data_IF_500996943572
#
_entry.id   IF_500996943572
#
_cell.length_a   1.000
_cell.length_b   1.000
_cell.length_c   1.000
_cell.angle_alpha   90.00
_cell.angle_beta   90.00
_cell.angle_gamma   90.00
#
_symmetry.space_group_name_H-M   'P 1'
#
loop_
_entity.id
_entity.type
_entity.pdbx_description
1 polymer ?
#
# COMPACT_ATOMS: atom_id res chain seq x y z
N UNK A 1 -10.88 2.98 13.76
CA UNK A 1 -9.88 2.02 14.90
C UNK A 1 -9.61 2.09 15.75
N UNK A 2 -10.20 1.35 16.50
CA UNK A 2 -9.78 1.29 18.16
C UNK A 2 -8.20 1.78 18.85
N UNK A 3 -7.95 2.74 19.35
CA UNK A 3 -7.34 3.15 19.87
C UNK A 3 -6.57 1.84 20.65
N UNK A 4 -5.25 1.67 21.07
CA UNK A 4 -4.39 0.59 21.78
C UNK A 4 -4.47 2.00 22.51
N UNK A 5 -4.41 1.22 23.93
CA UNK A 5 -4.29 1.60 25.82
C UNK A 5 -3.09 0.80 25.88
N UNK A 6 -2.09 1.45 26.54
CA UNK A 6 -0.46 1.33 26.75
C UNK A 6 -1.21 0.73 28.07
N UNK A 7 -2.30 1.09 28.64
CA UNK A 7 -2.66 0.54 30.51
C UNK A 7 -3.29 -1.10 30.46
N UNK A 8 -4.40 -0.88 29.61
CA UNK A 8 -4.86 -2.36 29.06
C UNK A 8 -4.35 -3.21 28.66
N UNK A 9 -3.35 -2.94 27.49
CA UNK A 9 -3.67 -3.34 26.14
C UNK A 9 -4.11 -4.35 25.55
N UNK A 10 -5.05 -3.13 25.48
CA UNK A 10 -6.29 -3.30 24.66
C UNK A 10 -6.41 -2.59 23.29
N UNK A 11 -7.13 -2.94 22.49
CA UNK A 11 -6.87 -1.73 21.41
C UNK A 11 -5.74 -2.43 20.09
N UNK A 12 -5.93 -1.06 19.05
CA UNK A 12 -4.75 -1.12 18.05
C UNK A 12 -5.24 -1.73 16.92
N UNK A 13 -4.51 -2.36 15.84
CA UNK A 13 -4.66 -2.85 14.91
C UNK A 13 -5.26 -4.57 14.58
N UNK A 14 -6.33 -4.45 15.46
CA UNK A 14 -7.10 -5.71 14.93
C UNK A 14 -8.41 -5.77 14.51
N UNK A 15 -8.71 -4.67 13.46
CA UNK A 15 -9.76 -4.94 12.78
C UNK A 15 -10.98 -4.51 13.44
N UNK A 16 -11.08 -4.19 14.70
CA UNK A 16 -12.61 -3.68 15.29
C UNK A 16 -13.24 -2.48 14.64
N UNK A 17 -12.38 -2.17 13.79
CA UNK A 17 -13.39 -0.75 12.53
C UNK A 17 -14.71 -1.07 11.85
N UNK A 18 -14.75 -2.80 11.46
CA UNK A 18 -15.65 -2.96 11.04
C UNK A 18 -17.02 -2.64 11.99
N UNK A 19 -16.63 -2.63 13.53
CA UNK A 19 -18.00 -2.35 14.37
C UNK A 19 -18.21 -1.66 15.20
N UNK A 20 -17.29 -0.30 14.42
CA UNK A 20 -17.02 1.26 15.12
C UNK A 20 -17.29 2.06 13.47
N UNK A 21 -17.96 1.92 12.39
CA UNK A 21 -18.86 2.85 11.40
C UNK A 21 -20.13 3.37 11.82
N UNK A 22 -20.14 3.15 12.70
CA UNK A 22 -21.38 4.48 13.03
C UNK A 22 -20.89 5.18 14.22
N UNK A 23 -19.79 5.95 14.55
CA UNK A 23 -19.28 6.61 15.25
C UNK A 23 -18.90 7.63 14.40
N UNK A 24 -19.24 9.14 15.20
CA UNK A 24 -18.45 10.32 15.23
C UNK A 24 -16.75 10.54 14.65
N UNK A 25 -16.08 9.84 15.15
CA UNK A 25 -14.65 9.73 14.44
C UNK A 25 -14.39 8.82 13.23
N UNK A 26 -15.58 7.97 13.10
CA UNK A 26 -15.64 7.49 11.53
C UNK A 26 -16.36 7.61 10.54
N UNK A 27 -16.78 8.62 10.67
CA UNK A 27 -17.91 9.41 9.68
C UNK A 27 -17.73 9.46 8.33
N UNK A 28 -18.13 8.99 7.08
CA UNK A 28 -18.30 9.31 6.03
C UNK A 28 -18.26 7.10 5.36
N UNK A 29 -18.23 7.82 3.67
CA UNK A 29 -18.54 6.21 2.90
C UNK A 29 -16.72 5.68 2.93
N UNK A 30 -15.79 6.02 3.25
CA UNK A 30 -14.56 5.65 2.69
C UNK A 30 -13.90 4.64 3.28
N UNK A 31 -14.41 4.72 4.90
CA UNK A 31 -13.88 3.11 5.33
C UNK A 31 -14.94 2.07 4.97
N UNK A 32 -16.23 2.37 5.06
CA UNK A 32 -17.03 1.23 4.24
C UNK A 32 -16.36 0.72 2.98
N UNK A 33 -16.87 1.61 2.48
CA UNK A 33 -15.74 1.41 1.31
C UNK A 33 -14.58 0.62 0.80
N UNK A 34 -13.74 0.95 1.52
CA UNK A 34 -12.36 0.27 1.90
C UNK A 34 -12.61 -1.27 2.50
N UNK A 35 -13.77 -1.32 3.61
CA UNK A 35 -13.68 -2.55 4.29
C UNK A 35 -14.45 -3.48 3.09
N UNK A 36 -15.36 -3.04 2.68
CA UNK A 36 -15.68 -3.69 1.09
C UNK A 36 -14.73 -4.19 0.14
N UNK A 37 -13.92 -3.03 -0.44
CA UNK A 37 -12.71 -4.09 -1.47
C UNK A 37 -12.07 -4.94 -0.48
N UNK A 38 -11.61 -4.84 0.64
CA UNK A 38 -11.04 -5.87 1.59
C UNK A 38 -11.66 -7.13 1.62
N UNK A 39 -13.03 -7.04 1.72
CA UNK A 39 -13.18 -8.60 1.80
C UNK A 39 -12.16 -9.34 0.49
N UNK A 40 -12.10 -9.16 -0.45
CA UNK A 40 -11.74 -10.38 -1.38
C UNK A 40 -10.27 -10.84 -0.81
N UNK A 41 -9.92 -10.02 0.15
CA UNK A 41 -8.55 -10.28 0.45
C UNK A 41 -8.70 -11.09 1.72
N UNK A 42 -9.62 -11.06 2.73
CA UNK A 42 -9.89 -11.60 3.98
C UNK A 42 -9.69 -13.05 3.54
N UNK A 43 -9.36 -14.03 4.62
CA UNK A 43 -9.64 -15.64 4.39
C UNK A 43 -9.80 -16.19 5.79
N UNK A 44 -10.16 -17.59 5.92
CA UNK A 44 -9.91 -18.00 7.55
C UNK A 44 -8.48 -17.95 7.82
N UNK A 45 -7.29 -18.14 7.38
CA UNK A 45 -6.22 -17.48 7.30
C UNK A 45 -5.50 -15.96 7.22
N UNK A 46 -6.54 -15.04 6.90
CA UNK A 46 -5.90 -13.79 6.64
C UNK A 46 -6.77 -12.77 7.28
N UNK A 47 -6.65 -12.19 8.18
CA UNK A 47 -7.10 -11.46 9.16
C UNK A 47 -7.79 -10.18 8.34
N UNK A 48 -9.12 -9.55 8.70
CA UNK A 48 -9.37 -7.82 8.10
C UNK A 48 -7.69 -7.52 8.68
N UNK A 49 -7.17 -7.50 10.29
CA UNK A 49 -6.97 -6.97 10.62
C UNK A 49 -4.93 -6.55 10.03
N UNK A 50 -4.91 -7.60 9.56
CA UNK A 50 -3.88 -8.05 8.54
C UNK A 50 -3.67 -8.00 7.13
N UNK A 51 -4.94 -7.52 6.30
CA UNK A 51 -5.22 -6.80 4.64
C UNK A 51 -5.23 -5.34 5.36
N UNK A 52 -5.53 -4.87 5.97
CA UNK A 52 -5.31 -3.44 6.57
C UNK A 52 -3.73 -2.87 6.78
N UNK A 53 -3.26 -3.69 7.44
CA UNK A 53 -1.95 -3.44 7.58
C UNK A 53 -1.07 -3.79 6.33
N UNK A 54 -1.34 -4.79 5.63
CA UNK A 54 -1.19 -4.76 4.23
C UNK A 54 -1.41 -3.51 2.90
N UNK A 55 -2.35 -3.67 3.16
CA UNK A 55 -3.13 -2.09 2.58
C UNK A 55 -2.73 -1.23 2.80
N UNK A 56 -2.07 -0.68 3.80
CA UNK A 56 -1.09 0.62 4.63
C UNK A 56 0.02 0.53 3.65
N UNK A 57 0.52 -0.21 3.72
CA UNK A 57 1.95 -0.91 3.09
C UNK A 57 1.75 -0.38 1.77
N UNK A 58 1.01 -1.01 1.25
CA UNK A 58 0.63 -0.95 -0.61
C UNK A 58 0.75 0.41 -0.86
N UNK A 59 -0.43 1.12 -0.11
CA UNK A 59 -0.64 2.72 -0.27
C UNK A 59 0.19 3.36 -0.39
N UNK A 60 1.54 3.57 0.88
CA UNK A 60 2.56 4.01 0.87
C UNK A 60 3.39 4.03 -0.55
N UNK A 61 3.40 2.57 -1.03
CA UNK A 61 4.69 2.68 -2.05
C UNK A 61 3.57 2.83 -3.15
N UNK A 62 2.71 2.85 -3.46
CA UNK A 62 1.97 3.07 -4.67
C UNK A 62 1.74 4.81 -4.64
N UNK A 63 1.86 5.87 -3.78
CA UNK A 63 1.92 6.94 -3.70
C UNK A 63 3.38 7.43 -3.85
N UNK A 64 4.32 6.43 -4.01
CA UNK A 64 5.48 6.81 -4.20
C UNK A 64 6.76 6.83 -3.47
N UNK A 65 6.35 6.51 -1.84
CA UNK A 65 7.63 6.00 -1.18
C UNK A 65 9.11 5.40 -1.32
N UNK A 66 9.57 6.16 -1.43
CA UNK A 66 11.32 4.96 -1.55
C UNK A 66 11.59 4.10 -1.14
N UNK A 67 10.24 3.47 0.19
CA UNK A 67 10.52 2.97 1.24
C UNK A 67 9.85 1.36 0.74
N UNK A 68 9.86 0.62 1.82
CA UNK A 68 8.94 -0.63 1.63
C UNK A 68 9.21 -0.59 3.12
N UNK A 69 7.38 -0.34 3.93
CA UNK A 69 7.37 -0.66 5.32
C UNK A 69 7.36 -2.00 5.97
N UNK A 70 8.34 -2.67 6.81
CA UNK A 70 8.21 -3.94 7.00
C UNK A 70 6.95 -4.41 7.94
N UNK A 71 6.15 -5.34 6.48
CA UNK A 71 4.84 -5.88 7.16
C UNK A 71 5.74 -7.15 7.70
N UNK A 72 4.66 -7.23 8.82
CA UNK A 72 4.78 -8.77 9.36
C UNK A 72 2.90 -9.20 9.93
N UNK A 73 2.69 -10.08 9.76
CA UNK A 73 1.28 -11.31 9.68
C UNK A 73 1.35 -11.34 11.68
N UNK A 74 0.02 -11.89 11.28
CA UNK A 74 -0.22 -12.52 12.66
C UNK A 74 -1.41 -11.93 13.40
N UNK A 75 -1.99 -10.90 12.84
CA UNK A 75 -2.73 -9.84 13.81
C UNK A 75 -4.16 -10.92 13.82
N UNK A 76 -5.17 -11.04 15.11
CA UNK A 76 -6.23 -11.40 15.31
C UNK A 76 -7.69 -10.65 15.17
N UNK A 77 -8.47 -10.94 14.43
CA UNK A 77 -9.99 -10.10 14.15
C UNK A 77 -10.43 -9.94 15.58
N UNK A 78 -10.76 -8.81 15.80
CA UNK A 78 -12.03 -8.25 16.53
C UNK A 78 -12.86 -9.28 16.37
N UNK A 79 -13.98 -9.35 17.84
CA UNK A 79 -15.18 -9.94 17.71
C UNK A 79 -16.20 -8.80 17.83
N UNK A 80 -15.89 -7.55 18.42
CA UNK A 80 -16.36 -6.74 18.92
C UNK A 80 -16.07 -5.01 18.51
N UNK A 81 -16.37 -4.03 18.62
CA UNK A 81 -16.00 -2.92 18.64
C UNK A 81 -15.01 -2.44 19.84
N UNK A 82 -14.16 -1.26 19.72
CA UNK A 82 -13.41 -0.91 20.97
C UNK A 82 -13.50 -0.16 21.48
N UNK A 83 -13.02 0.27 22.25
CA UNK A 83 -13.08 1.47 23.11
C UNK A 83 -13.01 2.82 22.04
N UNK A 84 -13.83 4.12 22.51
CA UNK A 84 -13.66 5.48 21.81
C UNK A 84 -12.73 5.91 22.27
N UNK A 85 -12.21 6.69 21.49
CA UNK A 85 -11.26 7.63 21.28
C UNK A 85 -10.25 7.85 20.22
N UNK A 86 -10.71 8.09 19.29
CA UNK A 86 -10.28 8.86 17.91
C UNK A 86 -9.98 9.94 18.19
N UNK A 87 -9.25 11.12 18.13
CA UNK A 87 -9.32 12.35 18.30
C UNK A 87 -9.76 13.02 17.03
N UNK A 88 -11.11 13.89 17.49
CA UNK A 88 -11.42 14.67 16.65
C UNK A 88 -11.12 16.03 16.41
N UNK A 89 -10.72 16.80 14.95
CA UNK A 89 -10.10 17.76 14.48
C UNK A 89 -10.60 19.06 15.25
N UNK A 90 -11.81 19.13 15.93
CA UNK A 90 -12.25 20.13 17.20
C UNK A 90 -11.80 20.16 18.23
N UNK A 91 -11.00 18.64 18.92
CA UNK A 91 -10.66 18.43 20.10
C UNK A 91 -9.26 19.22 20.29
N UNK A 92 -9.03 19.44 21.72
CA UNK A 92 -7.97 20.58 21.76
C UNK A 92 -6.81 19.43 22.06
N UNK A 93 -5.37 20.08 22.12
CA UNK A 93 -3.76 19.45 22.19
C UNK A 93 -4.10 18.93 23.79
N UNK A 94 -4.06 19.41 24.74
CA UNK A 94 -4.40 18.59 25.36
C UNK A 94 -5.30 17.45 25.85
N UNK A 95 -6.21 17.04 25.31
CA UNK A 95 -6.47 15.82 25.05
C UNK A 95 -5.70 15.14 24.20
N UNK A 96 -4.83 15.83 22.93
CA UNK A 96 -3.85 15.36 21.68
C UNK A 96 -2.70 15.46 22.23
N UNK A 97 -2.39 15.74 23.52
CA UNK A 97 -0.69 14.88 24.01
C UNK A 97 -0.24 13.92 24.72
N UNK A 98 -1.26 13.07 24.64
CA UNK A 98 -1.16 11.56 25.23
C UNK A 98 -1.10 10.94 23.63
N UNK A 99 -1.21 11.66 22.68
CA UNK A 99 -0.98 10.74 21.21
C UNK A 99 -0.10 11.24 20.14
N UNK A 100 1.12 11.95 20.87
CA UNK A 100 1.84 12.78 20.31
C UNK A 100 3.21 12.26 20.43
N UNK A 101 2.94 10.76 21.56
CA UNK A 101 4.28 10.41 21.20
C UNK A 101 4.50 9.01 19.92
N UNK A 102 3.22 8.99 19.04
CA UNK A 102 3.65 7.81 18.11
C UNK A 102 2.43 8.34 17.21
N UNK A 103 1.61 8.70 16.68
CA UNK A 103 0.13 8.75 16.05
C UNK A 103 -0.21 9.90 15.26
N UNK A 104 0.02 11.00 15.71
CA UNK A 104 -0.40 12.17 15.08
C UNK A 104 0.17 12.61 13.26
N UNK A 105 1.37 12.08 13.28
CA UNK A 105 2.32 12.72 11.74
C UNK A 105 1.83 11.70 11.18
N UNK A 106 1.06 10.46 11.01
CA UNK A 106 0.70 9.26 9.74
C UNK A 106 -0.34 10.32 8.95
N UNK A 107 -1.22 10.83 9.37
CA UNK A 107 -2.07 11.76 8.78
C UNK A 107 -1.75 13.11 8.20
N UNK A 108 -0.76 13.14 8.12
CA UNK A 108 -0.05 14.80 7.96
C UNK A 108 1.20 14.47 7.03
N UNK A 109 1.33 12.72 6.54
CA UNK A 109 1.70 12.61 5.20
C UNK A 109 1.05 13.04 3.72
N UNK A 110 0.03 13.04 3.71
CA UNK A 110 -1.37 13.72 2.59
C UNK A 110 -1.15 14.68 3.44
N UNK A 111 -0.71 15.73 2.49
CA UNK A 111 -1.58 17.00 2.18
C UNK A 111 -3.15 16.81 1.46
N UNK A 112 -3.83 17.04 2.24
CA UNK A 112 -5.51 17.03 2.06
C UNK A 112 -5.41 18.59 1.93
N UNK A 113 -5.21 18.68 0.17
CA UNK A 113 -5.66 19.96 -0.61
C UNK A 113 -7.13 20.14 -1.00
N UNK A 114 -7.56 19.94 -0.29
CA UNK A 114 -9.51 19.88 0.02
C UNK A 114 -10.13 20.71 0.22
N UNK A 115 -10.40 21.77 -0.42
CA UNK A 115 -11.34 23.02 0.05
C UNK A 115 -13.27 22.33 -0.11
N UNK A 116 -13.44 21.34 0.73
CA UNK A 116 -14.66 20.92 1.07
C UNK A 116 -14.67 20.75 2.00
N UNK A 117 -15.68 21.03 2.56
CA UNK A 117 -16.38 20.08 3.72
C UNK A 117 -16.49 19.08 3.99
N UNK A 118 -15.83 18.70 5.16
CA UNK A 118 -15.65 18.33 5.98
C UNK A 118 -16.92 16.78 6.19
N UNK A 119 -18.09 17.38 5.96
CA UNK A 119 -19.29 17.28 6.06
C UNK A 119 -19.91 16.66 4.98
N UNK A 120 -19.53 16.65 3.59
CA UNK A 120 -20.20 16.30 2.25
C UNK A 120 -18.89 15.67 1.17
N UNK A 121 -18.80 14.23 1.68
CA UNK A 121 -17.42 13.31 0.44
C UNK A 121 -18.03 13.38 -0.52
N UNK A 122 -18.99 14.68 -1.40
CA UNK A 122 -19.16 14.53 -2.81
C UNK A 122 -18.25 14.61 -3.82
N UNK A 123 -17.24 14.76 -3.46
CA UNK A 123 -15.85 14.98 -4.31
C UNK A 123 -15.33 13.63 -5.04
N UNK A 124 -15.06 14.26 -5.84
CA UNK A 124 -14.30 12.62 -6.81
C UNK A 124 -12.86 12.68 -6.47
N UNK A 125 -12.58 11.50 -5.85
CA UNK A 125 -11.05 10.87 -5.40
C UNK A 125 -10.43 11.39 -6.73
N UNK A 126 -9.73 12.82 -6.36
CA UNK A 126 -8.37 13.18 -7.19
C UNK A 126 -7.19 11.83 -7.41
N UNK A 127 -6.42 11.64 -7.99
CA UNK A 127 -5.72 11.08 -7.74
C UNK A 127 -4.49 11.08 -7.12
N UNK A 128 -4.09 9.42 -6.49
CA UNK A 128 -3.25 9.40 -4.81
C UNK A 128 -2.34 10.79 -4.72
N UNK A 129 -2.43 11.95 -3.96
CA UNK A 129 -1.68 12.97 -3.83
C UNK A 129 0.12 12.22 -3.49
N UNK A 130 0.54 12.73 -4.20
CA UNK A 130 1.78 12.48 -4.15
C UNK A 130 3.00 12.54 -2.79
N UNK A 131 3.70 11.24 -2.23
CA UNK A 131 3.74 10.62 -1.03
C UNK A 131 5.26 12.14 -1.10
N UNK A 132 5.34 13.23 -0.02
CA UNK A 132 6.28 14.31 0.11
C UNK A 132 6.49 14.86 0.95
N UNK A 133 7.67 15.79 1.39
CA UNK A 133 8.02 16.72 2.14
C UNK A 133 7.02 17.80 2.32
N UNK A 134 6.46 18.49 1.22
CA UNK A 134 6.30 19.65 1.15
C UNK A 134 4.86 20.12 1.88
N UNK A 135 4.45 19.03 2.64
CA UNK A 135 3.25 19.48 3.59
C UNK A 135 4.51 20.04 5.04
N UNK A 136 5.67 19.89 5.15
CA UNK A 136 6.23 20.23 6.04
C UNK A 136 6.64 22.08 5.55
N UNK A 137 7.27 21.45 4.11
CA UNK A 137 8.01 22.78 3.43
C UNK A 137 6.82 24.41 3.68
N UNK A 138 5.45 23.35 2.96
CA UNK A 138 4.54 25.02 2.62
C UNK A 138 3.85 25.09 4.30
N UNK A 139 3.54 24.11 5.48
CA UNK A 139 3.31 24.59 6.23
C UNK A 139 4.60 26.13 6.80
N UNK A 140 5.55 25.82 6.77
CA UNK A 140 6.01 26.67 7.19
C UNK A 140 6.77 27.85 6.32
N UNK A 141 6.54 27.72 5.43
CA UNK A 141 6.06 28.78 4.40
C UNK A 141 4.66 29.94 4.15
N UNK A 142 3.93 29.30 5.28
CA UNK A 142 2.78 29.90 4.66
C UNK A 142 2.04 29.37 4.04
N UNK A 143 2.15 28.55 3.07
CA UNK A 143 1.69 28.57 1.61
C UNK A 143 0.78 27.25 1.59
N UNK A 144 0.55 26.59 2.92
CA UNK A 144 -0.39 25.39 3.33
C UNK A 144 -1.65 25.98 2.60
N UNK A 145 -2.55 24.88 2.18
CA UNK A 145 -4.00 25.03 2.26
C UNK A 145 -4.65 24.38 3.22
N UNK A 146 -4.16 23.42 3.90
CA UNK A 146 -4.50 22.59 4.27
C UNK A 146 -5.35 23.23 5.10
N UNK A 147 -7.00 23.29 5.56
CA UNK A 147 -7.79 23.40 6.34
C UNK A 147 -7.39 23.22 7.84
N UNK A 148 -6.55 22.19 8.32
CA UNK A 148 -6.60 21.82 9.68
C UNK A 148 -5.40 22.17 10.08
N UNK A 149 -4.38 22.89 9.49
CA UNK A 149 -3.31 23.56 9.20
C UNK A 149 -3.88 25.07 9.61
N UNK A 150 -4.49 25.78 8.52
CA UNK A 150 -4.55 26.99 8.39
C UNK A 150 -5.95 27.53 8.01
N UNK A 151 -6.72 27.07 9.55
CA UNK A 151 -8.27 28.03 9.52
C UNK A 151 -8.53 29.45 10.15
N UNK A 152 -9.31 30.42 9.57
CA UNK A 152 -9.93 31.31 10.49
C UNK A 152 -10.42 31.16 11.87
N UNK A 153 -11.23 29.59 11.92
CA UNK A 153 -10.95 28.96 13.00
C UNK A 153 -10.12 28.58 13.88
N UNK A 154 -9.87 28.76 15.10
CA UNK A 154 -8.08 27.92 15.54
C UNK A 154 -9.08 26.49 16.02
N UNK A 155 -10.11 26.50 16.56
CA UNK A 155 -10.69 25.04 16.99
C UNK A 155 -10.41 23.68 16.08
N UNK A 156 -10.76 24.61 14.69
CA UNK A 156 -10.75 23.30 13.75
C UNK A 156 -9.22 23.02 13.41
N UNK A 157 -8.20 23.64 13.77
CA UNK A 157 -6.66 23.62 13.38
C UNK A 157 -5.87 22.45 14.16
N UNK A 158 -5.87 21.41 14.10
CA UNK A 158 -5.56 20.08 14.44
C UNK A 158 -4.21 20.15 14.37
N UNK A 159 -4.04 19.79 13.26
CA UNK A 159 -2.83 19.79 12.35
C UNK A 159 -1.84 20.91 12.52
N UNK A 160 -2.38 22.18 12.42
CA UNK A 160 -1.49 23.33 13.30
C UNK A 160 -0.98 23.62 14.20
N UNK A 161 -2.19 23.26 15.48
CA UNK A 161 -1.71 22.75 16.37
C UNK A 161 -0.58 21.80 16.85
N UNK A 162 -0.46 20.55 15.94
CA UNK A 162 0.38 19.40 16.26
C UNK A 162 1.63 19.99 16.14
N UNK A 163 1.24 20.63 15.11
CA UNK A 163 2.79 21.34 14.17
C UNK A 163 3.65 22.39 15.08
N UNK A 164 2.72 23.36 15.75
CA UNK A 164 3.37 24.24 16.64
C UNK A 164 3.58 23.79 18.23
N UNK A 165 3.44 22.12 18.26
CA UNK A 165 2.87 22.12 19.85
C UNK A 165 4.55 22.04 20.28
N UNK A 166 5.61 21.85 19.05
CA UNK A 166 7.31 21.97 20.12
C UNK A 166 7.48 23.41 19.24
N UNK A 167 7.07 23.86 19.02
CA UNK A 167 7.66 25.05 18.57
C UNK A 167 8.27 24.90 17.11
N UNK A 168 7.56 24.42 15.86
CA UNK A 168 7.70 24.16 15.02
C UNK A 168 9.30 23.11 14.77
N UNK A 169 10.01 22.96 15.82
CA UNK A 169 11.25 22.16 15.70
C UNK A 169 11.15 20.80 14.70
N UNK A 170 10.61 19.97 15.21
CA UNK A 170 9.87 18.73 14.28
C UNK A 170 9.41 19.11 12.73
N UNK A 171 8.67 20.20 11.98
CA UNK A 171 9.11 20.54 11.27
C UNK A 171 9.49 21.48 10.38
N UNK A 172 10.65 22.04 10.91
CA UNK A 172 11.65 22.18 10.45
C UNK A 172 12.83 21.18 9.92
N UNK A 173 13.05 20.43 10.90
CA UNK A 173 13.95 19.30 10.70
C UNK A 173 13.04 18.47 9.48
N UNK A 174 11.93 17.84 9.32
CA UNK A 174 11.17 17.46 8.67
C UNK A 174 11.22 18.29 6.65
N UNK A 175 11.32 19.35 6.92
CA UNK A 175 11.45 20.17 5.87
C UNK A 175 12.49 20.03 5.13
N UNK A 176 13.92 20.40 6.29
CA UNK A 176 15.48 20.54 5.16
C UNK A 176 16.13 18.89 5.07
N UNK A 177 15.46 17.88 5.37
CA UNK A 177 15.67 16.85 4.73
C UNK A 177 14.89 15.49 4.56
N UNK A 178 14.92 15.32 3.00
CA UNK A 178 13.97 14.25 2.40
C UNK A 178 13.81 12.93 3.17
N UNK A 179 15.60 12.87 3.54
CA UNK A 179 15.68 11.39 4.32
C UNK A 179 15.43 11.60 5.39
N UNK A 180 15.57 12.44 6.23
CA UNK A 180 14.92 12.57 7.77
C UNK A 180 13.48 12.20 7.68
N UNK A 181 12.60 13.11 6.56
CA UNK A 181 11.27 12.75 6.34
C UNK A 181 11.06 11.91 6.11
N UNK A 182 11.39 10.46 5.36
CA UNK A 182 11.42 9.07 4.84
C UNK A 182 11.02 8.39 6.37
N UNK A 183 12.45 8.46 6.76
CA UNK A 183 12.96 8.08 7.75
C UNK A 183 11.79 7.91 8.98
N UNK A 184 11.59 9.11 8.99
CA UNK A 184 10.54 9.44 10.47
C UNK A 184 9.09 8.78 9.67
N UNK A 185 8.32 8.91 8.70
CA UNK A 185 7.03 8.31 8.27
C UNK A 185 7.40 7.16 8.21
N UNK A 186 8.48 6.40 7.72
CA UNK A 186 9.04 5.31 7.74
C UNK A 186 8.83 4.47 8.90
N UNK A 187 9.67 4.76 9.86
CA UNK A 187 9.39 4.41 11.17
C UNK A 187 7.80 4.55 12.12
N UNK A 188 7.23 6.12 11.94
CA UNK A 188 5.19 5.98 12.34
C UNK A 188 4.61 5.15 12.11
N UNK A 189 4.97 4.76 10.53
CA UNK A 189 3.75 3.94 10.12
C UNK A 189 4.35 2.15 10.56
N UNK A 190 4.92 1.74 10.14
CA UNK A 190 5.48 0.76 10.85
C UNK A 190 5.15 0.41 12.31
N UNK A 191 5.59 1.67 13.21
CA UNK A 191 4.87 1.06 14.61
C UNK A 191 3.75 1.34 14.72
N UNK A 192 2.51 1.90 13.77
CA UNK A 192 1.20 2.30 13.87
C UNK A 192 0.46 1.03 13.41
N UNK A 193 0.74 0.26 12.40
CA UNK A 193 0.33 -1.07 11.70
C UNK A 193 0.64 -2.36 12.45
N UNK A 194 2.12 -1.77 13.59
CA UNK A 194 2.51 -3.09 14.63
C UNK A 194 2.07 -3.23 15.74
N UNK A 195 1.33 -1.63 16.05
CA UNK A 195 0.34 -1.62 17.49
C UNK A 195 -0.99 -2.42 17.42
N UNK A 196 -0.39 -3.39 18.27
CA UNK A 196 -1.61 -4.70 18.21
C UNK A 196 -2.10 -5.00 19.78
N UNK A 197 -3.34 -5.60 19.89
CA UNK A 197 -3.77 -5.96 21.51
C UNK A 197 -2.14 -6.61 22.47
N UNK A 198 -2.02 -6.65 22.97
CA UNK A 198 -1.63 -7.39 24.02
C UNK A 198 -1.06 -9.03 23.96
N UNK A 199 -2.18 -9.78 23.87
CA UNK A 199 -1.80 -10.98 23.78
C UNK A 199 -1.67 -11.54 22.52
N UNK A 200 -1.66 -10.54 21.41
CA UNK A 200 -1.03 -10.81 20.12
C UNK A 200 0.43 -10.91 19.56
N UNK A 201 1.09 -12.26 18.82
CA UNK A 201 2.04 -11.50 18.59
C UNK A 201 2.46 -12.21 17.39
N UNK A 202 3.05 -10.81 16.28
CA UNK A 202 3.16 -11.00 15.07
C UNK A 202 4.62 -11.90 14.79
N UNK A 203 4.44 -12.05 13.51
CA UNK A 203 5.57 -12.90 12.97
C UNK A 203 6.74 -11.97 12.72
N UNK A 204 7.99 -12.70 12.22
CA UNK A 204 8.75 -11.76 11.36
C UNK A 204 8.49 -11.20 10.51
N UNK A 205 9.12 -9.99 10.15
CA UNK A 205 9.16 -9.68 8.75
C UNK A 205 8.77 -10.24 7.47
N UNK A 206 7.66 -10.42 7.05
CA UNK A 206 7.48 -11.19 5.94
C UNK A 206 7.95 -10.32 4.85
N UNK A 207 9.38 -10.83 3.69
CA UNK A 207 9.77 -10.19 2.77
C UNK A 207 9.17 -10.28 1.34
N UNK A 208 8.64 -9.38 0.63
CA UNK A 208 7.90 -9.99 -1.20
C UNK A 208 8.83 -10.79 -1.69
N UNK A 209 8.41 -11.51 -2.37
CA UNK A 209 9.10 -12.39 -3.26
C UNK A 209 9.64 -11.46 -4.70
N UNK A 210 10.90 -11.72 -4.41
CA UNK A 210 11.77 -10.56 -5.08
C UNK A 210 11.34 -10.34 -6.70
N UNK A 211 11.10 -11.42 -7.62
CA UNK A 211 10.62 -11.82 -8.49
C UNK A 211 9.39 -12.50 -8.83
N UNK A 212 8.54 -12.27 -9.14
CA UNK A 212 6.77 -12.62 -9.51
C UNK A 212 6.36 -12.63 -10.76
N UNK A 213 6.56 -13.19 -11.74
CA UNK A 213 5.62 -13.64 -12.95
C UNK A 213 4.45 -12.89 -12.55
N UNK A 214 3.59 -11.95 -13.47
CA UNK A 214 2.50 -11.69 -13.08
C UNK A 214 1.35 -12.39 -13.95
N UNK A 215 1.02 -11.15 -14.59
CA UNK A 215 -0.16 -11.94 -15.68
C UNK A 215 0.61 -12.35 -16.97
N UNK A 216 0.22 -13.41 -17.11
CA UNK A 216 0.45 -14.10 -18.53
C UNK A 216 -0.32 -14.29 -19.81
N UNK A 217 -0.34 -14.00 -20.56
CA UNK A 217 -1.61 -13.79 -21.89
C UNK A 217 -0.61 -14.65 -23.21
N UNK A 218 -1.42 -15.17 -23.75
CA UNK A 218 -1.22 -15.46 -25.21
C UNK A 218 -2.09 -14.61 -26.30
N UNK A 219 -1.59 -14.21 -26.78
CA UNK A 219 -2.55 -13.23 -28.09
C UNK A 219 -1.89 -13.73 -29.60
N UNK A 220 -2.59 -13.68 -30.76
CA UNK A 220 -2.63 -13.75 -32.28
C UNK A 220 -1.99 -12.31 -32.22
N UNK A 221 -0.76 -12.27 -33.03
CA UNK A 221 0.36 -11.00 -33.61
C UNK A 221 -1.25 -9.84 -34.26
N UNK A 222 -0.98 -8.96 -34.09
CA UNK A 222 -2.03 -7.71 -34.35
C UNK A 222 -1.40 -7.22 -35.66
N UNK A 223 -0.10 -7.84 -36.38
CA UNK A 223 0.58 -7.30 -37.27
C UNK A 223 0.00 -8.26 -38.27
N UNK A 224 -0.83 -7.84 -39.14
CA UNK A 224 -1.53 -8.59 -40.81
C UNK A 224 -0.40 -9.13 -41.55
N UNK A 225 0.98 -8.70 -40.98
CA UNK A 225 1.85 -9.61 -41.98
C UNK A 225 2.73 -10.91 -41.20
N UNK A 226 2.53 -11.20 -40.02
CA UNK A 226 2.82 -12.03 -39.02
C UNK A 226 1.86 -12.88 -38.72
N UNK A 227 2.10 -14.05 -38.54
CA UNK A 227 1.51 -15.25 -38.36
C UNK A 227 1.95 -15.72 -36.83
N UNK A 228 2.49 -14.77 -35.85
CA UNK A 228 3.14 -15.21 -34.14
C UNK A 228 2.27 -15.24 -33.67
N UNK A 229 1.90 -16.29 -32.77
CA UNK A 229 1.86 -16.30 -31.35
C UNK A 229 2.34 -15.17 -30.48
N UNK A 230 2.01 -14.18 -29.84
CA UNK A 230 2.60 -13.37 -29.09
C UNK A 230 2.52 -13.84 -27.41
N UNK A 231 2.89 -14.25 -26.98
CA UNK A 231 2.98 -14.41 -25.24
C UNK A 231 3.97 -13.32 -24.37
N UNK A 232 3.17 -13.15 -24.15
CA UNK A 232 2.78 -11.25 -23.09
C UNK A 232 2.87 -12.09 -21.28
N UNK A 233 4.74 -11.65 -20.77
CA UNK A 233 4.51 -11.65 -19.39
C UNK A 233 4.46 -10.52 -18.74
N UNK A 234 3.94 -9.95 -17.49
CA UNK A 234 4.54 -8.63 -16.41
C UNK A 234 5.24 -9.62 -15.67
N UNK A 235 6.45 -9.01 -15.70
CA UNK A 235 7.35 -9.56 -14.31
C UNK A 235 7.84 -8.22 -13.87
N UNK A 236 7.25 -8.90 -12.28
CA UNK A 236 7.57 -7.48 -11.06
C UNK A 236 8.89 -8.06 -10.48
N UNK A 237 9.70 -7.18 -10.35
CA UNK A 237 11.06 -7.20 -10.08
C UNK A 237 11.20 -6.46 -8.23
N UNK A 238 12.04 -6.58 -7.44
CA UNK A 238 12.06 -5.84 -6.01
C UNK A 238 13.24 -5.19 -6.51
N UNK A 239 13.74 -4.16 -5.59
CA UNK A 239 14.97 -3.86 -5.74
C UNK A 239 16.53 -4.16 -7.21
N UNK A 240 15.67 -3.88 -8.06
CA UNK A 240 16.42 -4.76 -9.35
C UNK A 240 16.73 -2.96 -10.28
N UNK A 241 18.00 -2.45 -9.99
CA UNK A 241 18.22 -1.36 -10.53
C UNK A 241 17.86 -1.47 -12.35
N UNK A 242 17.56 -0.48 -12.83
CA UNK A 242 17.47 0.01 -14.43
C UNK A 242 18.76 -0.79 -15.15
N UNK A 243 18.51 -1.91 -16.02
CA UNK A 243 19.50 -1.98 -17.31
C UNK A 243 18.88 -2.12 -18.11
N UNK A 244 19.32 -1.64 -19.64
CA UNK A 244 18.56 -1.53 -20.92
C UNK A 244 19.33 -2.76 -21.01
N UNK A 245 20.59 -3.62 -20.88
CA UNK A 245 20.98 -4.99 -21.05
C UNK A 245 20.28 -5.60 -20.51
N UNK A 246 19.57 -6.18 -19.70
CA UNK A 246 18.93 -6.97 -19.11
C UNK A 246 18.62 -8.37 -19.62
N UNK A 247 19.06 -9.55 -19.68
CA UNK A 247 18.74 -10.72 -20.38
C UNK A 247 17.50 -11.49 -19.46
N UNK A 248 16.55 -11.32 -20.10
CA UNK A 248 15.47 -11.86 -18.87
C UNK A 248 15.10 -13.57 -19.75
N UNK A 249 15.95 -14.73 -19.17
CA UNK A 249 15.63 -16.13 -19.53
C UNK A 249 14.34 -16.45 -19.00
N UNK A 250 12.97 -17.11 -19.94
CA UNK A 250 11.88 -17.75 -19.81
C UNK A 250 11.73 -19.14 -19.50
N UNK A 251 11.36 -20.12 -18.53
CA UNK A 251 11.43 -21.40 -18.51
C UNK A 251 9.93 -21.52 -18.79
N UNK A 252 9.46 -22.82 -19.06
CA UNK A 252 8.05 -23.27 -19.47
C UNK A 252 7.58 -24.62 -19.46
N UNK A 253 6.74 -25.47 -18.81
CA UNK A 253 6.84 -26.45 -19.63
C UNK A 253 5.47 -26.85 -19.32
N UNK A 254 4.97 -27.91 -20.35
CA UNK A 254 3.87 -28.04 -20.87
C UNK A 254 2.64 -29.08 -19.54
N UNK A 255 1.89 -28.28 -19.51
CA UNK A 255 0.78 -28.73 -18.18
C UNK A 255 0.75 -30.44 -17.89
N UNK A 256 0.72 -31.13 -19.79
CA UNK A 256 0.35 -32.53 -19.67
C UNK A 256 2.06 -33.04 -19.76
N UNK A 257 3.02 -33.08 -19.35
CA UNK A 257 3.92 -33.29 -19.32
C UNK A 257 3.87 -34.27 -18.24
N UNK A 258 4.25 -35.56 -18.23
CA UNK A 258 5.15 -36.25 -17.16
C UNK A 258 5.97 -36.60 -16.34
N UNK A 259 6.12 -36.19 -15.27
CA UNK A 259 6.97 -36.27 -14.66
C UNK A 259 8.24 -36.72 -14.74
N UNK A 260 8.73 -37.61 -15.64
CA UNK A 260 9.43 -38.37 -16.23
C UNK A 260 9.99 -37.65 -17.47
N UNK A 261 9.50 -37.06 -18.22
CA UNK A 261 10.39 -36.43 -18.76
C UNK A 261 10.87 -34.86 -18.78
N UNK A 262 12.42 -35.46 -17.84
CA UNK A 262 13.24 -34.49 -17.56
C UNK A 262 14.13 -33.76 -18.66
N UNK A 263 13.41 -33.40 -19.76
CA UNK A 263 13.98 -32.28 -20.81
C UNK A 263 13.46 -31.32 -20.15
N UNK A 264 12.79 -30.35 -19.81
CA UNK A 264 12.45 -29.18 -19.43
C UNK A 264 13.98 -28.49 -18.56
N UNK A 265 15.11 -28.87 -17.43
CA UNK A 265 16.02 -28.69 -17.17
C UNK A 265 16.89 -27.46 -18.22
N UNK A 266 16.16 -26.11 -18.08
CA UNK A 266 17.17 -25.42 -18.88
C UNK A 266 17.10 -24.90 -20.06
N UNK A 267 16.12 -25.17 -20.61
CA UNK A 267 15.74 -25.09 -22.23
C UNK A 267 15.41 -24.38 -22.22
N UNK A 268 15.94 -22.81 -23.48
CA UNK A 268 15.35 -21.33 -23.64
C UNK A 268 14.83 -21.62 -24.98
N UNK A 269 14.48 -22.67 -25.04
CA UNK A 269 13.50 -23.14 -26.37
C UNK A 269 13.31 -24.53 -26.04
N UNK A 270 11.77 -25.01 -25.87
CA UNK A 270 11.16 -26.43 -26.69
C UNK A 270 10.47 -25.71 -27.60
N UNK A 271 11.29 -27.16 -28.92
CA UNK A 271 10.37 -27.25 -29.57
C UNK A 271 9.31 -28.15 -29.83
N UNK A 272 8.02 -27.24 -30.03
CA UNK A 272 6.78 -28.09 -29.94
C UNK A 272 7.15 -28.83 -30.66
N UNK A 273 6.36 -30.65 -30.31
CA UNK A 273 6.42 -31.55 -31.44
C UNK A 273 5.83 -31.47 -32.53
N UNK A 274 6.40 -31.27 -33.48
CA UNK A 274 5.69 -31.35 -35.11
C UNK A 274 4.94 -32.40 -35.00
N UNK A 275 3.65 -31.63 -35.45
CA UNK A 275 1.77 -31.92 -36.06
C UNK A 275 2.67 -33.33 -36.77
N UNK A 276 1.43 -34.34 -36.83
CA UNK A 276 1.38 -35.76 -37.75
C UNK A 276 1.82 -34.96 -39.16
N UNK A 277 2.26 -36.32 -39.79
CA UNK A 277 2.62 -36.03 -41.46
C UNK A 277 1.53 -35.23 -42.29
N UNK A 278 -0.07 -35.57 -42.02
CA UNK A 278 -0.80 -35.03 -42.54
C UNK A 278 -1.93 -33.74 -41.97
N UNK A 279 -0.79 -33.00 -40.91
CA UNK A 279 -1.86 -31.64 -40.78
C UNK A 279 -1.24 -30.89 -42.04
N UNK A 280 -2.26 -30.20 -42.49
CA UNK A 280 -2.37 -28.66 -43.55
C UNK A 280 -2.03 -27.63 -42.96
N UNK A 281 -1.20 -27.65 -41.70
CA UNK A 281 -0.96 -26.31 -41.56
C UNK A 281 0.77 -26.11 -41.66
N UNK A 282 1.07 -25.19 -41.79
CA UNK A 282 2.51 -24.28 -41.86
C UNK A 282 2.69 -24.48 -40.34
N UNK A 283 4.19 -24.97 -39.99
CA UNK A 283 4.67 -24.49 -38.92
C UNK A 283 4.80 -23.14 -38.50
N UNK A 284 4.51 -22.57 -36.94
CA UNK A 284 4.12 -21.84 -36.36
C UNK A 284 5.32 -21.14 -36.32
N UNK A 285 6.54 -20.17 -37.33
CA UNK A 285 7.59 -19.73 -36.51
C UNK A 285 7.36 -18.67 -35.21
N UNK A 286 8.01 -19.80 -34.35
CA UNK A 286 7.37 -18.88 -33.13
C UNK A 286 8.73 -17.69 -32.68
N UNK A 287 8.49 -16.66 -33.19
CA UNK A 287 9.23 -15.43 -32.26
C UNK A 287 8.97 -14.86 -31.26
N UNK A 288 9.32 -15.43 -30.35
CA UNK A 288 8.79 -14.28 -29.48
C UNK A 288 9.77 -13.29 -28.77
N UNK A 289 9.55 -12.14 -28.82
CA UNK A 289 9.51 -10.72 -29.01
C UNK A 289 9.34 -10.08 -27.37
N UNK A 290 10.58 -9.79 -26.55
CA UNK A 290 9.92 -9.36 -25.14
C UNK A 290 10.26 -7.82 -25.42
N UNK A 291 9.79 -7.21 -25.52
CA UNK A 291 9.33 -5.52 -25.45
C UNK A 291 9.57 -5.36 -24.20
N UNK A 292 10.44 -4.15 -23.65
CA UNK A 292 10.35 -3.48 -22.32
C UNK A 292 9.02 -2.37 -22.66
N UNK A 293 8.36 -2.16 -21.54
CA UNK A 293 7.40 -1.34 -21.48
C UNK A 293 8.42 0.05 -20.11
#
# INVERSE_FOLDING_TARGET
MSIHDVNTGLGGLDGSIRFELDRAENVGIGMVNTLLNFTSFVSPVISMADTIALGTTFAFAGCGAPYLIPFRGGRIDALSAGPPGVPEPTQSLRVGIRWVELRGLIFLMFDSEEEGDFGSFTGVIKAPQPYNQSVATRYLDGTTQNPLAVSKNESFRSDGSIFASDGNVTMKRLSESKQTFDETCKNLIERMINTVPKNVTLTDVILPIQNKVGLSEFSASTDPKEDDLVFTITLRTIDLPDDPNRTVTFFWTDRRASDSSSSCHHQVACTLPQPPPNSLSPPPHSLIKAYPS
#
